data_IF_922463057879
#
_entry.id   IF_922463057879
#
_cell.length_a   1.000
_cell.length_b   1.000
_cell.length_c   1.000
_cell.angle_alpha   90.00
_cell.angle_beta   90.00
_cell.angle_gamma   90.00
#
_symmetry.space_group_name_H-M   'P 1'
#
loop_
_entity.id
_entity.type
_entity.pdbx_description
1 polymer ?
#
# COMPACT_ATOMS: atom_id res chain seq x y z
N UNK A 1 4.20 -37.85 0.32
CA UNK A 1 4.92 -36.86 -0.20
C UNK A 1 4.20 -35.62 -0.19
N UNK A 2 4.56 -34.43 0.67
CA UNK A 2 3.79 -33.18 0.64
C UNK A 2 4.69 -32.59 -0.44
N UNK A 3 4.61 -32.37 -1.48
CA UNK A 3 5.00 -31.47 -2.26
C UNK A 3 4.80 -30.19 -1.27
N UNK A 4 5.20 -29.34 -1.05
CA UNK A 4 5.52 -27.87 -0.50
C UNK A 4 5.05 -27.05 -2.20
N UNK A 5 3.70 -26.43 -2.05
CA UNK A 5 3.11 -25.82 -3.01
C UNK A 5 4.08 -24.69 -2.56
N UNK A 6 5.25 -24.43 -3.36
CA UNK A 6 5.67 -22.76 -2.90
C UNK A 6 4.76 -21.71 -3.88
N UNK A 7 4.19 -21.03 -3.07
CA UNK A 7 3.27 -20.06 -3.06
C UNK A 7 4.30 -18.97 -3.83
N UNK A 8 3.90 -18.32 -4.99
CA UNK A 8 4.68 -17.73 -5.88
C UNK A 8 4.52 -16.05 -5.08
N UNK A 9 5.27 -15.70 -4.88
CA UNK A 9 5.62 -14.34 -3.52
C UNK A 9 6.42 -13.44 -4.51
N UNK A 10 5.86 -11.85 -4.11
CA UNK A 10 7.06 -11.07 -4.98
C UNK A 10 7.39 -10.28 -3.74
N UNK A 11 8.15 -9.45 -3.64
CA UNK A 11 8.54 -8.53 -2.49
C UNK A 11 8.08 -7.23 -3.11
N UNK A 12 8.20 -6.09 -2.60
CA UNK A 12 8.03 -4.77 -2.99
C UNK A 12 8.80 -3.57 -1.66
N UNK A 13 8.94 -2.97 -2.24
CA UNK A 13 9.68 -1.50 -1.52
C UNK A 13 9.10 -0.24 -1.89
N UNK A 14 8.82 0.46 -0.93
CA UNK A 14 8.50 2.32 -1.62
C UNK A 14 8.41 3.08 -0.41
N UNK A 15 9.76 4.11 -0.97
CA UNK A 15 10.06 4.78 -0.58
C UNK A 15 9.23 6.44 -0.42
N UNK A 16 8.50 7.01 0.38
CA UNK A 16 8.16 8.14 0.07
C UNK A 16 8.22 9.53 1.40
N UNK A 17 8.89 10.65 0.82
CA UNK A 17 9.04 11.67 1.45
C UNK A 17 7.89 13.01 1.02
N UNK A 18 7.45 13.54 2.29
CA UNK A 18 6.10 14.45 1.98
C UNK A 18 7.51 15.58 2.77
N UNK A 19 6.86 16.76 2.10
CA UNK A 19 7.41 18.15 3.12
C UNK A 19 5.67 18.50 3.64
N UNK A 20 6.37 19.05 4.80
CA UNK A 20 5.05 19.96 5.72
C UNK A 20 5.00 21.23 5.45
N UNK A 21 3.96 21.54 5.77
CA UNK A 21 3.92 22.91 5.60
C UNK A 21 4.69 24.09 5.88
N UNK A 22 5.47 23.64 7.28
CA UNK A 22 5.86 24.78 7.73
C UNK A 22 7.47 24.34 8.21
N UNK A 23 8.12 23.46 6.93
CA UNK A 23 9.47 23.03 6.91
C UNK A 23 9.90 21.93 7.26
N UNK A 24 8.81 21.18 7.80
CA UNK A 24 8.99 19.47 8.49
C UNK A 24 9.23 18.55 7.46
N UNK A 25 9.42 17.55 7.29
CA UNK A 25 9.81 16.65 6.42
C UNK A 25 9.22 15.28 7.00
N UNK A 26 8.82 14.22 6.41
CA UNK A 26 8.64 12.73 7.05
C UNK A 26 8.74 12.12 5.55
N UNK A 27 9.55 11.13 6.00
CA UNK A 27 10.13 9.72 5.23
C UNK A 27 9.55 8.44 5.76
N UNK A 28 8.66 7.87 4.90
CA UNK A 28 8.26 6.38 5.08
C UNK A 28 8.56 5.60 4.14
N UNK A 29 9.01 4.58 4.57
CA UNK A 29 8.96 3.21 4.02
C UNK A 29 8.18 2.38 4.23
N UNK A 30 7.40 1.78 3.09
CA UNK A 30 6.47 0.39 3.20
C UNK A 30 7.39 -0.24 2.17
N UNK A 31 7.24 -1.65 3.10
CA UNK A 31 8.18 -3.26 2.37
C UNK A 31 6.93 -3.98 2.93
N UNK A 32 7.10 -5.33 2.17
CA UNK A 32 6.58 -6.29 2.14
C UNK A 32 6.44 -7.00 0.89
N UNK A 33 5.47 -8.49 1.29
CA UNK A 33 5.53 -9.30 -0.14
C UNK A 33 4.18 -9.48 -0.71
N UNK A 34 3.90 -9.39 -1.81
CA UNK A 34 3.09 -10.53 -2.17
C UNK A 34 2.49 -12.11 -3.16
N UNK A 35 1.33 -12.33 -2.56
CA UNK A 35 1.79 -13.66 -2.69
C UNK A 35 0.05 -14.15 -3.31
N UNK A 36 0.19 -15.45 -4.26
CA UNK A 36 -0.95 -15.78 -5.16
C UNK A 36 -1.29 -17.24 -4.44
N UNK A 37 -2.51 -16.88 -3.68
CA UNK A 37 -3.20 -18.58 -2.63
C UNK A 37 -4.51 -18.80 -3.59
N UNK A 38 -4.76 -20.63 -3.31
CA UNK A 38 -5.79 -20.89 -3.42
C UNK A 38 -5.67 -21.04 -6.00
N UNK A 39 -4.99 -21.60 -5.94
CA UNK A 39 -4.78 -21.33 -7.53
C UNK A 39 -4.79 -20.95 -8.33
N UNK A 40 -4.15 -19.23 -7.34
CA UNK A 40 -4.45 -17.88 -8.21
C UNK A 40 -5.48 -17.45 -8.07
N UNK A 41 -6.69 -17.69 -7.16
CA UNK A 41 -7.94 -17.06 -7.15
C UNK A 41 -7.53 -15.73 -5.80
N UNK A 42 -6.78 -15.87 -5.13
CA UNK A 42 -6.62 -15.04 -3.88
C UNK A 42 -5.52 -14.39 -4.08
N UNK A 43 -5.46 -13.20 -3.98
CA UNK A 43 -3.59 -12.93 -3.54
C UNK A 43 -3.85 -12.17 -2.38
N UNK A 44 -2.75 -12.52 -1.33
CA UNK A 44 -2.46 -11.76 0.03
C UNK A 44 -1.46 -10.50 -0.15
N UNK A 45 -1.67 -9.92 0.51
CA UNK A 45 -0.20 -8.66 0.26
C UNK A 45 -0.37 -8.53 1.95
N UNK A 46 0.64 -8.73 2.64
CA UNK A 46 1.52 -8.54 4.26
C UNK A 46 3.34 -7.54 3.85
N UNK A 47 2.76 -7.09 5.16
CA UNK A 47 4.32 -6.31 5.34
C UNK A 47 4.22 -4.74 6.33
N UNK A 48 4.94 -3.98 6.41
CA UNK A 48 4.89 -2.78 7.47
C UNK A 48 5.56 -1.61 6.79
N UNK A 49 4.36 -0.55 7.15
CA UNK A 49 5.20 0.69 6.76
C UNK A 49 5.65 1.49 8.13
N UNK A 50 6.36 1.69 8.26
CA UNK A 50 7.32 2.77 8.93
C UNK A 50 7.40 3.99 8.57
N UNK A 51 7.79 4.89 9.36
CA UNK A 51 8.56 6.10 9.52
C UNK A 51 10.00 5.71 9.45
N UNK A 52 10.95 6.17 8.53
CA UNK A 52 12.77 6.22 8.74
C UNK A 52 13.04 7.13 9.47
N UNK A 53 12.56 8.33 8.45
CA UNK A 53 13.02 9.72 9.44
C UNK A 53 11.78 10.59 8.98
N UNK A 54 12.13 12.01 10.21
CA UNK A 54 11.16 13.11 10.41
C UNK A 54 10.64 13.69 11.43
N UNK A 55 9.70 14.48 11.08
CA UNK A 55 9.60 15.60 12.07
C UNK A 55 8.43 16.80 12.24
N UNK A 56 7.60 16.39 10.92
CA UNK A 56 6.55 16.77 11.17
C UNK A 56 5.21 16.09 11.41
N UNK A 57 4.26 16.83 11.98
CA UNK A 57 2.81 16.27 12.63
C UNK A 57 2.27 15.85 11.30
N UNK A 58 1.14 14.89 11.61
CA UNK A 58 -0.14 14.40 11.30
C UNK A 58 -1.31 15.46 10.75
N UNK A 59 -1.05 16.58 11.34
CA UNK A 59 -1.98 17.79 10.92
C UNK A 59 -1.34 18.96 9.80
N UNK A 60 -0.28 18.51 10.03
CA UNK A 60 0.35 19.05 8.93
C UNK A 60 0.73 18.31 7.20
N UNK A 61 0.90 16.81 7.11
CA UNK A 61 1.07 16.22 5.99
C UNK A 61 -0.25 15.26 5.82
N UNK A 62 -0.84 15.34 6.95
CA UNK A 62 -2.62 14.32 6.61
C UNK A 62 -1.79 13.20 6.94
N UNK A 63 -3.23 12.16 7.26
CA UNK A 63 -2.58 10.97 7.99
C UNK A 63 -2.35 9.86 6.64
N UNK A 64 -1.21 9.60 7.21
CA UNK A 64 -0.96 8.27 5.68
C UNK A 64 -1.38 7.02 6.00
N UNK A 65 -2.02 6.83 4.79
CA UNK A 65 -3.10 5.19 4.68
C UNK A 65 -2.44 4.60 3.42
N UNK A 66 -2.01 3.14 3.53
CA UNK A 66 -1.84 1.95 2.79
C UNK A 66 -3.19 1.97 1.76
N UNK A 67 -2.93 2.01 0.29
CA UNK A 67 -4.25 1.64 -0.12
C UNK A 67 -3.94 0.63 -1.25
N UNK A 68 -4.35 -0.19 -1.67
CA UNK A 68 -4.04 -1.59 -2.39
C UNK A 68 -4.98 -1.24 -4.10
N UNK A 69 -4.75 -1.08 -5.23
CA UNK A 69 -5.50 -1.18 -6.53
C UNK A 69 -4.93 -2.62 -7.14
N UNK A 70 -5.92 -3.65 -7.87
CA UNK A 70 -5.68 -4.10 -8.53
C UNK A 70 -5.64 -3.66 -9.76
N UNK A 71 -5.01 -3.69 -11.12
CA UNK A 71 -5.08 -3.57 -12.35
C UNK A 71 -5.13 -4.81 -12.74
N UNK A 72 -6.72 -4.85 -13.19
CA UNK A 72 -7.15 -5.83 -14.35
C UNK A 72 -7.72 -4.74 -15.44
N UNK A 73 -7.38 -5.24 -16.57
CA UNK A 73 -8.07 -4.57 -18.37
C UNK A 73 -9.05 -5.57 -17.59
N UNK A 74 -9.99 -5.29 -17.53
CA UNK A 74 -11.41 -5.97 -18.19
C UNK A 74 -11.30 -5.49 -19.33
N UNK A 75 -12.35 -6.42 -20.35
CA UNK A 75 -12.56 -6.55 -21.84
C UNK A 75 -12.96 -4.69 -22.39
N UNK A 76 -13.73 -4.15 -20.99
CA UNK A 76 -14.48 -2.80 -21.27
C UNK A 76 -13.13 -1.52 -20.94
N UNK A 77 -11.86 -2.09 -20.43
CA UNK A 77 -10.81 -1.16 -20.22
C UNK A 77 -11.03 -0.35 -18.54
N UNK A 78 -11.98 -1.28 -17.62
CA UNK A 78 -12.29 -0.13 -16.48
C UNK A 78 -11.26 -0.74 -15.39
N UNK A 79 -10.82 0.21 -14.90
CA UNK A 79 -10.23 0.06 -13.45
C UNK A 79 -10.57 -0.15 -12.56
N UNK A 80 -10.10 -1.18 -11.18
CA UNK A 80 -10.18 -1.29 -9.94
C UNK A 80 -10.39 -0.17 -9.06
N UNK A 81 -11.46 0.30 -8.44
CA UNK A 81 -10.88 1.61 -7.04
C UNK A 81 -9.48 1.50 -6.38
N UNK A 82 -9.36 2.47 -5.69
CA UNK A 82 -8.04 2.21 -4.95
C UNK A 82 -9.01 2.03 -3.37
N UNK A 83 -8.58 0.71 -2.63
CA UNK A 83 -9.04 0.49 -1.31
C UNK A 83 -7.93 0.80 0.06
N UNK A 84 -8.50 1.12 0.88
CA UNK A 84 -7.55 1.56 1.87
C UNK A 84 -7.34 0.00 3.19
N UNK A 85 -6.02 -0.54 3.12
CA UNK A 85 -5.86 -1.70 3.95
C UNK A 85 -5.02 -1.67 5.13
N UNK A 86 -4.71 -0.07 5.05
CA UNK A 86 -3.82 0.03 6.71
C UNK A 86 -4.62 0.14 7.86
N UNK A 87 -4.73 0.41 8.94
CA UNK A 87 -5.69 0.66 10.37
C UNK A 87 -6.24 1.87 10.49
N UNK A 88 -7.30 1.81 10.47
CA UNK A 88 -7.77 3.50 10.71
C UNK A 88 -7.35 4.41 11.40
N UNK A 89 -6.92 3.95 12.67
CA UNK A 89 -6.01 4.82 13.89
C UNK A 89 -5.27 6.04 13.06
N UNK A 90 -5.46 7.07 13.37
CA UNK A 90 -4.69 8.52 13.45
C UNK A 90 -3.36 8.30 14.02
N UNK A 91 -2.07 8.75 13.58
CA UNK A 91 -1.34 8.87 14.86
C UNK A 91 -1.20 10.17 15.09
N UNK A 92 -1.02 10.23 16.49
CA UNK A 92 -1.14 12.41 16.87
C UNK A 92 0.41 12.62 16.21
N UNK A 93 1.65 11.79 16.62
CA UNK A 93 3.00 12.25 15.83
C UNK A 93 3.10 10.82 14.61
N UNK A 94 4.17 11.38 14.33
CA UNK A 94 4.30 10.81 13.09
C UNK A 94 5.24 9.65 13.06
N UNK A 95 6.24 10.23 13.70
CA UNK A 95 7.71 10.10 13.89
C UNK A 95 7.86 7.88 14.45
N UNK A 96 6.78 7.61 15.31
CA UNK A 96 6.78 6.81 15.50
C UNK A 96 6.19 5.94 15.10
N UNK A 97 5.06 5.93 13.95
CA UNK A 97 4.32 5.16 13.45
C UNK A 97 4.96 3.58 12.56
N UNK A 98 4.63 2.51 13.34
CA UNK A 98 4.84 1.00 12.23
C UNK A 98 3.54 0.60 12.43
N UNK A 99 3.55 0.41 11.52
CA UNK A 99 2.05 -0.31 11.26
C UNK A 99 2.13 -1.65 10.91
N UNK A 100 1.85 -2.84 10.74
CA UNK A 100 1.92 -3.67 10.01
C UNK A 100 0.46 -3.93 9.68
N UNK A 101 0.33 -4.81 7.98
CA UNK A 101 -1.02 -4.39 7.33
C UNK A 101 -0.92 -6.18 7.01
N UNK A 102 -2.14 -6.65 6.97
CA UNK A 102 -2.29 -8.07 6.03
C UNK A 102 -3.88 -7.79 5.39
N UNK A 103 -3.66 -7.57 3.84
CA UNK A 103 -4.73 -7.70 3.60
C UNK A 103 -5.23 -9.27 2.10
N UNK A 104 -6.20 -9.81 2.81
CA UNK A 104 -6.66 -10.74 1.29
C UNK A 104 -7.41 -10.55 0.35
N UNK A 105 -7.16 -10.28 -0.71
CA UNK A 105 -8.06 -9.83 -1.66
C UNK A 105 -8.61 -11.46 -2.82
N UNK A 106 -9.76 -11.14 -3.73
CA UNK A 106 -9.71 -11.69 -4.74
C UNK A 106 -8.82 -11.24 -5.76
N UNK A 107 -8.04 -12.06 -6.77
CA UNK A 107 -7.71 -11.85 -7.95
C UNK A 107 -8.19 -12.75 -9.00
N UNK A 108 -8.31 -11.64 -10.34
CA UNK A 108 -9.21 -12.45 -11.25
C UNK A 108 -8.52 -12.44 -12.27
N UNK A 109 -9.08 -13.35 -13.33
CA UNK A 109 -8.16 -13.91 -14.59
C UNK A 109 -7.74 -12.93 -15.53
N UNK A 110 -8.27 -11.98 -15.49
CA UNK A 110 -7.74 -10.39 -16.29
C UNK A 110 -7.27 -9.22 -15.42
N UNK A 111 -6.98 -9.57 -14.26
CA UNK A 111 -6.19 -9.07 -13.31
C UNK A 111 -4.53 -9.26 -13.57
N UNK A 112 -3.78 -8.38 -14.30
CA UNK A 112 -2.26 -7.99 -14.47
C UNK A 112 -1.30 -7.83 -12.89
N UNK A 113 -1.74 -7.01 -12.48
CA UNK A 113 -0.91 -6.63 -11.68
C UNK A 113 -1.42 -5.97 -10.28
N UNK A 114 -0.74 -5.86 -8.87
CA UNK A 114 -1.35 -5.27 -7.81
C UNK A 114 -0.16 -3.62 -7.99
N UNK A 115 -1.26 -2.62 -7.64
CA UNK A 115 -0.43 -1.49 -7.50
C UNK A 115 -0.70 -1.20 -5.88
N UNK A 116 0.27 -1.01 -5.31
CA UNK A 116 0.36 -0.41 -3.95
C UNK A 116 1.14 1.43 -4.17
N UNK A 117 0.65 1.62 -2.65
CA UNK A 117 0.29 3.12 -2.84
C UNK A 117 0.31 3.83 -1.12
N UNK A 118 0.90 4.95 -0.87
CA UNK A 118 0.48 5.77 0.67
C UNK A 118 -0.70 6.88 -0.14
N UNK A 119 -1.66 7.10 0.75
CA UNK A 119 -2.38 8.17 0.30
C UNK A 119 -2.36 8.62 1.65
N UNK A 120 -1.91 10.24 1.81
CA UNK A 120 -1.97 10.83 3.01
C UNK A 120 -3.12 11.41 2.96
N UNK A 121 -4.24 11.87 3.69
CA UNK A 121 -5.74 12.38 3.65
C UNK A 121 -5.53 13.44 4.79
N UNK A 122 -6.03 14.75 4.56
CA UNK A 122 -6.00 15.78 5.30
C UNK A 122 -7.55 16.19 5.43
N UNK A 123 -7.74 16.11 7.18
CA UNK A 123 -8.98 15.73 7.45
C UNK A 123 -9.99 16.94 7.34
N UNK A 124 -9.90 18.20 7.44
CA UNK A 124 -10.25 19.25 7.48
C UNK A 124 -10.98 19.27 5.33
N UNK A 125 -9.50 19.72 4.71
CA UNK A 125 -9.85 19.76 3.40
C UNK A 125 -10.08 18.60 2.48
N UNK A 126 -10.04 17.58 3.25
CA UNK A 126 -9.92 15.99 2.44
C UNK A 126 -8.81 16.12 0.87
N UNK A 127 -7.88 17.05 1.22
CA UNK A 127 -6.86 17.05 0.09
C UNK A 127 -5.83 15.89 0.59
N UNK A 128 -5.82 15.20 -0.96
CA UNK A 128 -4.72 13.91 -0.62
C UNK A 128 -3.60 13.87 -1.58
N UNK A 129 -2.81 13.62 -1.13
CA UNK A 129 -1.33 13.53 -1.10
C UNK A 129 -1.32 12.16 -1.44
N UNK A 130 -0.77 11.29 -2.46
CA UNK A 130 -0.23 10.64 -3.60
C UNK A 130 1.20 9.79 -3.35
N UNK A 131 1.83 8.90 -3.25
CA UNK A 131 3.43 8.84 -3.25
C UNK A 131 3.12 8.14 -4.62
N UNK A 132 4.36 7.97 -5.00
CA UNK A 132 4.46 6.60 -6.29
C UNK A 132 3.71 5.29 -6.06
N UNK A 133 3.68 4.85 -7.26
CA UNK A 133 3.15 3.28 -6.75
C UNK A 133 4.24 2.04 -6.79
N UNK A 134 4.09 1.14 -5.90
CA UNK A 134 4.93 0.02 -6.29
C UNK A 134 3.63 -1.45 -7.32
N UNK A 135 4.22 -1.27 -8.63
CA UNK A 135 3.39 -2.09 -9.56
C UNK A 135 4.19 -3.52 -9.28
N UNK A 136 3.49 -4.52 -9.00
CA UNK A 136 3.85 -5.63 -8.53
C UNK A 136 2.77 -6.63 -9.79
N UNK A 137 3.29 -7.54 -10.67
CA UNK A 137 2.87 -8.11 -11.87
C UNK A 137 3.06 -9.86 -10.96
N UNK A 138 2.39 -10.84 -10.27
CA UNK A 138 2.23 -11.59 -10.16
C UNK A 138 1.93 -12.84 -11.10
N UNK A 139 1.75 -12.57 -11.94
CA UNK A 139 1.57 -13.77 -13.11
C UNK A 139 2.25 -12.97 -14.28
N UNK A 140 3.46 -14.18 -14.90
CA UNK A 140 3.95 -12.80 -16.08
C UNK A 140 3.59 -13.22 -17.63
#
# INVERSE_FOLDING_TARGET
>A
MTQSLEVPTKEFCLDWTMDGANGGRVHFTLSGQVSLLDGKRFYKVDGVLYIADGSAYCREIGNPRLHVRRNGVEETGRQWGWEAISSRKSANRLCTMDGYFVRTGYWAPADRSIQLGIVAEHGITRRRSHSPTATIRLVD
#
